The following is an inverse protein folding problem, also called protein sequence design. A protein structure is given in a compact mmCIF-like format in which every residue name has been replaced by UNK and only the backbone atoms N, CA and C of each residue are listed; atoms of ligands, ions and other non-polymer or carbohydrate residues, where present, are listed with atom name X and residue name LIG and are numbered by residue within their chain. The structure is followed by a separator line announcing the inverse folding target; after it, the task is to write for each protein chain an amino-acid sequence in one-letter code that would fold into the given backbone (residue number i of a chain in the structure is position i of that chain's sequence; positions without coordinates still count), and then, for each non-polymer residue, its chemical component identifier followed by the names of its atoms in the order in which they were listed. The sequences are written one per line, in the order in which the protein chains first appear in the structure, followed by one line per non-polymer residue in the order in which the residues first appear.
data_IF_443576225804
#
_entry.id   IF_443576225804
#
_cell.length_a   1.000
_cell.length_b   1.000
_cell.length_c   1.000
_cell.angle_alpha   90.00
_cell.angle_beta   90.00
_cell.angle_gamma   90.00
#
_symmetry.space_group_name_H-M   'P 1'
#
loop_
_entity.id
_entity.type
_entity.pdbx_description
1 polymer ?
#
# COMPACT_ATOMS: atom_id res chain seq x y z
N UNK A 1 -10.06 -7.52 41.76
CA UNK A 1 -8.92 -8.91 41.90
C UNK A 1 -9.76 -9.99 41.30
N UNK A 2 -9.20 -10.21 40.17
CA UNK A 2 -9.90 -11.43 39.59
C UNK A 2 -9.13 -12.39 40.26
N UNK A 3 -9.53 -13.78 41.31
CA UNK A 3 -8.93 -14.76 41.85
C UNK A 3 -9.13 -15.67 40.66
N UNK A 4 -7.88 -15.91 39.97
CA UNK A 4 -7.83 -17.04 38.76
C UNK A 4 -7.22 -18.46 39.64
N UNK A 5 -7.56 -19.32 39.43
CA UNK A 5 -7.20 -20.59 40.08
C UNK A 5 -6.05 -20.96 38.95
N UNK A 6 -4.89 -21.25 38.98
CA UNK A 6 -3.71 -22.17 38.59
C UNK A 6 -4.35 -22.92 37.96
N UNK A 7 -4.61 -23.08 36.67
CA UNK A 7 -4.96 -24.87 35.85
C UNK A 7 -3.61 -25.78 36.19
N UNK A 8 -4.13 -26.85 36.01
CA UNK A 8 -3.11 -28.43 35.98
C UNK A 8 -1.39 -28.02 34.95
N UNK A 9 -1.73 -27.32 34.03
CA UNK A 9 -1.25 -26.84 33.11
C UNK A 9 -0.12 -25.47 33.33
N UNK A 10 -0.56 -24.90 34.02
CA UNK A 10 -0.11 -23.60 34.80
C UNK A 10 0.75 -24.36 36.23
N UNK A 11 0.54 -25.27 36.64
CA UNK A 11 1.48 -25.60 37.72
C UNK A 11 2.51 -26.64 37.52
N UNK A 12 1.96 -27.45 36.20
CA UNK A 12 3.46 -27.75 35.02
C UNK A 12 4.47 -27.11 34.53
N UNK A 13 3.86 -26.11 34.16
CA UNK A 13 5.32 -25.01 33.52
C UNK A 13 5.91 -24.60 34.87
N UNK A 14 5.46 -24.77 35.97
CA UNK A 14 6.24 -23.89 37.27
C UNK A 14 6.76 -24.76 38.48
N UNK A 15 6.44 -26.37 38.01
CA UNK A 15 6.99 -27.18 39.00
C UNK A 15 8.47 -27.44 39.40
N UNK A 16 8.90 -27.22 38.46
CA UNK A 16 10.75 -26.66 39.02
C UNK A 16 10.70 -26.09 40.17
N UNK A 17 10.32 -24.50 39.98
CA UNK A 17 10.24 -23.51 40.62
C UNK A 17 9.70 -23.89 41.97
N UNK A 18 8.50 -24.72 41.83
CA UNK A 18 8.03 -25.26 43.42
C UNK A 18 8.87 -26.11 44.24
N UNK A 19 9.30 -27.05 43.34
CA UNK A 19 10.61 -27.88 44.40
C UNK A 19 11.71 -27.28 44.29
N UNK A 20 12.24 -26.40 43.65
CA UNK A 20 14.02 -26.08 43.67
C UNK A 20 13.53 -24.75 43.85
N UNK A 21 12.72 -23.80 44.71
CA UNK A 21 12.71 -22.92 44.56
C UNK A 21 13.96 -21.93 45.18
N UNK A 22 14.22 -20.86 44.26
CA UNK A 22 15.45 -20.05 44.56
C UNK A 22 15.21 -19.35 46.85
N UNK A 23 16.52 -19.63 47.21
CA UNK A 23 16.37 -19.01 48.39
C UNK A 23 15.88 -17.63 48.75
N UNK A 24 15.76 -16.51 47.53
CA UNK A 24 15.81 -15.17 47.52
C UNK A 24 15.05 -15.04 46.25
N UNK A 25 13.94 -14.25 46.69
CA UNK A 25 12.67 -13.94 44.95
C UNK A 25 12.19 -15.27 44.61
N UNK A 26 11.56 -15.83 45.22
CA UNK A 26 10.75 -17.27 44.78
C UNK A 26 9.89 -16.33 44.19
N UNK A 27 9.11 -15.00 44.60
CA UNK A 27 8.01 -14.06 43.81
C UNK A 27 7.93 -13.88 42.55
N UNK A 28 9.35 -13.15 42.54
CA UNK A 28 9.69 -12.54 41.07
C UNK A 28 10.18 -13.62 40.03
N UNK A 29 10.85 -14.75 40.82
CA UNK A 29 10.97 -15.92 39.81
C UNK A 29 9.88 -16.13 39.10
N UNK A 30 9.03 -17.32 39.95
CA UNK A 30 7.90 -17.75 39.82
C UNK A 30 6.89 -16.78 38.60
N UNK A 31 7.39 -15.33 39.04
CA UNK A 31 6.16 -14.34 38.37
C UNK A 31 6.97 -14.07 36.77
N UNK A 32 8.10 -14.58 36.61
CA UNK A 32 8.85 -13.87 35.20
C UNK A 32 8.66 -15.53 34.56
N UNK A 33 8.52 -16.59 35.38
CA UNK A 33 8.94 -17.41 34.77
C UNK A 33 7.34 -17.68 34.30
N UNK A 34 6.19 -17.32 34.59
CA UNK A 34 5.06 -17.40 34.17
C UNK A 34 4.77 -16.78 32.72
N UNK A 35 5.12 -15.52 33.28
CA UNK A 35 5.89 -14.23 32.03
C UNK A 35 5.85 -14.59 31.14
N UNK A 36 7.41 -15.33 31.09
CA UNK A 36 7.80 -15.63 30.18
C UNK A 36 7.11 -17.31 29.45
N UNK A 37 6.06 -17.79 29.95
CA UNK A 37 5.52 -19.48 29.25
C UNK A 37 3.94 -18.44 28.60
N UNK A 38 3.92 -17.36 29.40
CA UNK A 38 2.26 -17.28 28.97
C UNK A 38 2.41 -15.96 27.99
N UNK A 39 3.37 -15.34 28.15
CA UNK A 39 3.55 -14.34 27.09
C UNK A 39 3.35 -14.52 25.74
N UNK A 40 2.99 -13.87 24.76
CA UNK A 40 2.61 -14.07 23.83
C UNK A 40 3.86 -13.75 22.96
N UNK A 41 4.79 -14.53 22.38
CA UNK A 41 6.04 -13.72 21.48
C UNK A 41 5.85 -12.46 21.11
N UNK A 42 6.73 -11.79 20.65
CA UNK A 42 6.60 -10.33 20.00
C UNK A 42 6.02 -10.38 18.33
N UNK A 43 7.27 -12.01 17.65
CA UNK A 43 6.25 -12.19 16.41
C UNK A 43 4.64 -12.40 16.17
N UNK A 44 4.47 -12.95 17.22
CA UNK A 44 2.79 -13.29 17.27
C UNK A 44 2.20 -11.88 18.19
N UNK A 45 2.81 -11.38 18.97
CA UNK A 45 1.62 -10.01 18.89
C UNK A 45 1.74 -8.93 17.67
N UNK A 46 2.97 -8.59 17.65
CA UNK A 46 2.79 -8.00 15.84
C UNK A 46 2.05 -8.73 14.84
N UNK A 47 2.33 -9.67 14.70
CA UNK A 47 1.07 -10.91 13.51
C UNK A 47 -0.12 -10.68 14.16
N UNK A 48 -0.90 -10.61 15.13
CA UNK A 48 -2.25 -10.58 15.42
C UNK A 48 -2.35 -9.05 15.33
N UNK A 49 -1.67 -8.08 15.93
CA UNK A 49 -1.90 -6.55 15.18
C UNK A 49 -1.97 -6.30 14.16
N UNK A 50 -1.28 -7.32 12.78
CA UNK A 50 -1.62 -6.75 11.70
C UNK A 50 -2.64 -7.60 10.80
N UNK A 51 -3.04 -8.74 11.51
CA UNK A 51 -4.32 -9.74 10.87
C UNK A 51 -5.63 -10.12 11.92
N UNK A 52 -5.28 -9.72 12.75
CA UNK A 52 -6.97 -10.04 13.47
C UNK A 52 -7.25 -8.67 14.31
N UNK A 53 -6.86 -7.20 14.17
CA UNK A 53 -7.58 -6.26 14.47
C UNK A 53 -8.59 -6.09 13.45
N UNK A 54 -9.32 -7.11 13.20
CA UNK A 54 -10.73 -6.18 12.16
C UNK A 54 -11.75 -5.02 12.86
N UNK A 55 -12.04 -4.46 11.50
CA UNK A 55 -12.52 -2.99 12.10
C UNK A 55 -14.00 -3.47 12.21
N UNK A 56 -14.34 -3.92 12.95
CA UNK A 56 -15.57 -4.28 13.30
C UNK A 56 -16.37 -2.59 14.21
N UNK A 57 -17.54 -2.49 14.96
CA UNK A 57 -18.46 -1.33 15.38
C UNK A 57 -17.62 -0.79 16.28
N UNK A 58 -15.82 -0.89 16.61
CA UNK A 58 -14.97 -0.71 17.72
C UNK A 58 -15.14 0.74 16.99
N UNK A 59 -15.19 2.12 18.04
CA UNK A 59 -14.89 3.57 17.99
C UNK A 59 -13.43 3.57 17.64
N UNK A 60 -12.54 4.36 17.31
CA UNK A 60 -11.60 4.87 16.58
C UNK A 60 -10.55 4.94 18.09
N UNK A 61 -11.33 5.35 19.34
CA UNK A 61 -10.37 5.25 20.61
C UNK A 61 -10.09 4.09 20.98
N UNK A 62 -11.45 3.34 21.31
CA UNK A 62 -11.46 2.07 21.74
C UNK A 62 -9.86 1.19 20.51
N UNK A 63 -10.20 1.12 19.21
CA UNK A 63 -9.65 0.92 18.57
C UNK A 63 -7.85 1.02 19.14
N UNK A 64 -7.90 2.08 18.89
CA UNK A 64 -6.46 2.66 19.22
C UNK A 64 -5.91 2.36 20.84
N UNK A 65 -6.93 2.03 21.57
CA UNK A 65 -6.73 1.78 22.92
C UNK A 65 -6.14 0.08 22.89
N UNK A 66 -6.72 -0.74 22.04
CA UNK A 66 -6.15 -2.29 21.77
C UNK A 66 -5.16 -2.76 21.02
N UNK A 67 -4.80 -1.62 20.18
CA UNK A 67 -3.60 -1.55 19.50
C UNK A 67 -2.10 -1.15 20.61
N UNK A 68 -2.60 -0.23 21.27
CA UNK A 68 -1.37 -0.09 22.29
C UNK A 68 -1.01 -0.91 23.55
N UNK A 69 -2.08 -1.54 23.43
CA UNK A 69 -2.24 -2.72 24.41
C UNK A 69 -1.43 -3.97 24.40
N UNK A 70 -1.77 -4.32 22.81
CA UNK A 70 -1.12 -5.57 21.93
C UNK A 70 0.39 -4.83 21.19
N UNK A 71 0.93 -3.67 21.31
CA UNK A 71 2.49 -2.84 20.96
C UNK A 71 3.00 -2.90 22.15
N UNK A 72 2.49 -3.25 23.73
CA UNK A 72 3.13 -2.89 24.58
C UNK A 72 3.95 -1.80 24.60
N UNK A 73 4.11 -1.02 24.14
CA UNK A 73 4.67 0.80 24.22
C UNK A 73 5.93 0.16 23.13
N UNK A 74 6.33 -0.93 22.38
CA UNK A 74 7.25 -1.49 21.52
C UNK A 74 6.77 -0.77 20.25
N UNK A 75 5.77 -0.59 19.70
CA UNK A 75 5.51 0.14 18.52
C UNK A 75 5.01 1.66 19.25
N UNK A 76 5.98 2.71 18.30
CA UNK A 76 5.45 4.21 18.08
C UNK A 76 4.08 4.83 18.36
N UNK A 77 3.06 5.80 18.92
CA UNK A 77 1.90 5.90 18.84
C UNK A 77 1.52 6.27 17.15
N UNK A 78 2.64 7.18 16.42
CA UNK A 78 2.51 7.86 15.61
C UNK A 78 2.65 6.40 14.36
N UNK A 79 3.23 5.23 14.56
CA UNK A 79 2.82 4.31 13.54
C UNK A 79 1.63 3.84 13.88
N UNK A 80 1.13 3.14 14.85
CA UNK A 80 -0.41 2.56 15.30
C UNK A 80 -1.52 3.82 14.59
N UNK A 81 -1.27 4.93 14.60
CA UNK A 81 -1.99 6.05 13.99
C UNK A 81 -2.01 5.56 12.47
N UNK A 82 -0.94 5.37 12.04
CA UNK A 82 -0.58 5.39 10.34
C UNK A 82 -1.06 4.11 10.12
N UNK A 83 -1.13 2.93 10.58
CA UNK A 83 -1.64 1.53 10.52
C UNK A 83 -3.15 2.08 10.58
N UNK A 84 -3.79 2.18 11.26
CA UNK A 84 -5.41 2.45 11.56
C UNK A 84 -5.81 3.05 10.08
N UNK A 85 -5.23 3.96 9.56
CA UNK A 85 -5.09 4.73 8.77
C UNK A 85 -5.56 4.33 7.30
N UNK A 86 -4.33 3.40 7.39
CA UNK A 86 -3.81 2.42 5.83
C UNK A 86 -5.41 1.36 5.97
N UNK A 87 -5.88 0.57 7.60
CA UNK A 87 -6.90 0.15 7.58
C UNK A 87 -8.30 0.77 7.15
N UNK A 88 -8.37 1.53 7.88
CA UNK A 88 -9.39 2.69 7.48
C UNK A 88 -9.60 3.25 5.99
N UNK A 89 -8.48 3.49 5.08
CA UNK A 89 -8.82 3.56 3.81
C UNK A 89 -7.61 2.64 2.52
N UNK A 90 -8.10 1.45 2.62
CA UNK A 90 -7.36 0.19 2.21
C UNK A 90 -7.56 0.85 0.86
N UNK A 91 -8.42 1.32 -0.32
CA UNK A 91 -8.39 1.83 -1.44
C UNK A 91 -7.69 2.90 -2.01
N UNK A 92 -5.99 3.76 -0.63
CA UNK A 92 -5.95 4.53 -1.15
C UNK A 92 -4.23 4.22 -1.90
N UNK A 93 -3.98 2.86 -0.90
CA UNK A 93 -2.89 2.35 -0.72
C UNK A 93 -2.73 1.40 -1.90
N UNK A 94 -4.02 -0.08 -1.78
CA UNK A 94 -3.97 -0.73 -2.63
C UNK A 94 -3.88 0.03 -4.13
N UNK A 95 -2.82 -0.18 -4.85
CA UNK A 95 -2.60 -0.12 -6.79
C UNK A 95 -3.96 -0.60 -7.54
N UNK A 96 -4.82 -0.63 -7.17
CA UNK A 96 -6.63 -1.02 -7.67
C UNK A 96 -5.76 -0.90 -9.51
N UNK A 97 -5.95 -2.20 -9.97
CA UNK A 97 -6.29 -1.68 -11.60
C UNK A 97 -6.13 -0.60 -12.21
N UNK A 98 -6.43 0.31 -13.25
CA UNK A 98 -6.42 1.42 -13.46
C UNK A 98 -7.93 1.24 -14.70
N UNK A 99 -8.46 -0.25 -14.36
CA UNK A 99 -10.10 -0.27 -14.85
C UNK A 99 -11.17 0.29 -13.75
N UNK A 100 -10.47 1.35 -13.08
CA UNK A 100 -11.45 1.96 -12.08
C UNK A 100 -12.44 2.46 -13.20
N UNK A 101 -13.47 2.80 -12.83
CA UNK A 101 -14.70 4.09 -13.66
C UNK A 101 -14.79 5.02 -12.87
N UNK A 102 -14.24 6.31 -13.08
CA UNK A 102 -14.51 7.31 -12.64
C UNK A 102 -15.79 7.48 -11.55
N UNK A 103 -15.67 7.69 -10.36
CA UNK A 103 -17.00 8.29 -9.76
C UNK A 103 -17.49 9.38 -9.48
N UNK A 104 -16.76 10.39 -10.53
CA UNK A 104 -17.42 11.89 -11.18
C UNK A 104 -17.42 12.06 -12.56
N UNK A 105 -18.47 12.86 -13.07
CA UNK A 105 -18.38 12.42 -14.13
C UNK A 105 -17.66 13.72 -15.17
N UNK A 106 -16.87 14.29 -14.50
CA UNK A 106 -15.91 15.20 -14.79
C UNK A 106 -14.90 13.85 -15.79
N UNK A 107 -15.09 14.83 -17.04
CA UNK A 107 -14.21 14.54 -18.04
C UNK A 107 -13.23 15.59 -18.51
N UNK A 108 -11.83 15.33 -19.16
CA UNK A 108 -11.07 16.11 -19.44
C UNK A 108 -11.40 16.55 -21.06
N UNK A 109 -11.61 17.95 -21.49
CA UNK A 109 -11.92 18.35 -22.69
C UNK A 109 -11.02 19.10 -23.30
N UNK A 110 -10.32 18.77 -24.65
CA UNK A 110 -8.98 19.22 -25.42
C UNK A 110 -9.81 19.83 -26.39
N UNK A 111 -9.85 21.32 -26.42
CA UNK A 111 -9.93 22.34 -27.53
C UNK A 111 -9.28 22.41 -28.28
N UNK A 112 -9.27 22.49 -29.91
CA UNK A 112 -8.24 22.30 -30.15
C UNK A 112 -8.66 23.34 -31.85
N UNK A 113 -8.17 24.37 -32.37
CA UNK A 113 -7.86 24.73 -33.47
C UNK A 113 -7.54 24.52 -35.15
N UNK A 114 -8.28 24.47 -35.77
CA UNK A 114 -8.32 24.07 -37.36
C UNK A 114 -8.00 22.00 -37.49
N UNK A 115 -7.51 21.81 -38.48
CA UNK A 115 -8.16 20.19 -38.77
C UNK A 115 -6.77 19.54 -38.04
N UNK A 116 -7.28 17.73 -38.23
CA UNK A 116 -6.07 16.86 -37.65
C UNK A 116 -5.22 17.04 -38.05
N UNK A 117 -4.19 17.07 -36.83
CA UNK A 117 -2.51 16.81 -36.93
C UNK A 117 -2.23 15.60 -37.19
N UNK A 118 -1.89 15.19 -38.49
CA UNK A 118 -0.94 13.84 -38.71
C UNK A 118 0.50 13.50 -38.59
N UNK A 119 1.07 12.90 -38.10
CA UNK A 119 2.78 12.62 -38.40
C UNK A 119 2.70 10.66 -38.62
N UNK A 120 3.74 10.51 -39.40
CA UNK A 120 3.84 9.49 -39.61
C UNK A 120 4.60 8.61 -38.66
N UNK A 121 4.35 7.20 -37.95
CA UNK A 121 5.06 6.63 -36.93
C UNK A 121 6.58 6.91 -37.33
N UNK A 122 7.79 7.12 -36.00
CA UNK A 122 9.18 7.18 -36.07
C UNK A 122 9.62 5.49 -36.23
N UNK A 123 10.35 5.84 -37.06
CA UNK A 123 11.12 4.26 -36.79
C UNK A 123 12.04 4.13 -35.57
N UNK A 124 11.65 2.52 -34.68
CA UNK A 124 12.18 2.24 -33.36
C UNK A 124 13.10 1.06 -33.77
N UNK A 125 14.35 1.04 -33.03
CA UNK A 125 15.36 -0.25 -33.42
C UNK A 125 15.05 -1.23 -32.56
N UNK A 126 15.34 -2.33 -33.71
CA UNK A 126 14.67 -3.74 -33.42
C UNK A 126 15.20 -4.08 -31.89
N UNK A 127 15.88 -3.36 -31.64
CA UNK A 127 16.29 -3.79 -29.75
C UNK A 127 15.39 -3.07 -29.07
N UNK A 128 14.57 -2.39 -29.11
CA UNK A 128 13.76 -1.25 -28.20
C UNK A 128 12.54 -2.05 -28.55
N UNK A 129 12.26 -1.73 -29.72
CA UNK A 129 10.47 -2.67 -30.41
C UNK A 129 9.81 -3.37 -29.56
N UNK A 130 10.38 -4.46 -29.01
CA UNK A 130 10.14 -5.52 -27.95
C UNK A 130 9.34 -4.99 -26.52
N UNK A 131 10.54 -4.26 -26.28
CA UNK A 131 10.12 -3.68 -24.77
C UNK A 131 8.92 -2.38 -25.07
N UNK A 132 9.32 -1.35 -25.53
CA UNK A 132 8.10 -0.63 -26.26
C UNK A 132 6.60 -0.87 -26.66
N UNK A 133 6.68 -2.15 -27.40
CA UNK A 133 5.32 -2.87 -27.54
C UNK A 133 4.75 -3.96 -26.19
N UNK A 134 5.52 -3.74 -25.14
CA UNK A 134 5.01 -5.00 -24.08
C UNK A 134 4.59 -3.67 -23.40
N UNK A 135 5.15 -2.64 -23.28
CA UNK A 135 4.31 -0.96 -22.48
C UNK A 135 3.29 -0.98 -22.78
N UNK A 136 2.67 -0.96 -24.36
CA UNK A 136 1.57 -0.54 -25.22
C UNK A 136 0.58 -1.59 -24.76
N UNK A 137 0.98 -2.49 -24.65
CA UNK A 137 0.74 -3.94 -24.17
C UNK A 137 0.36 -4.01 -22.68
N UNK A 138 0.70 -3.71 -21.54
CA UNK A 138 0.45 -3.66 -20.16
C UNK A 138 -0.22 -2.42 -20.45
N UNK A 139 -0.62 -0.92 -21.21
CA UNK A 139 -1.03 0.49 -20.78
C UNK A 139 -2.63 -0.40 -21.48
N UNK A 140 -3.11 -1.13 -22.45
CA UNK A 140 -4.01 -1.53 -22.86
C UNK A 140 -5.16 -2.28 -21.79
N UNK A 141 -4.08 -2.89 -21.31
CA UNK A 141 -4.19 -4.29 -20.21
C UNK A 141 -4.77 -3.40 -19.16
N UNK A 142 -4.24 -2.47 -18.70
CA UNK A 142 -4.43 -1.43 -17.68
C UNK A 142 -5.87 -0.50 -17.79
N UNK A 143 -5.95 -0.22 -19.08
CA UNK A 143 -7.31 0.38 -19.37
C UNK A 143 -6.71 1.86 -19.82
N UNK A 144 -5.44 2.48 -19.98
CA UNK A 144 -5.05 3.68 -19.81
C UNK A 144 -5.05 4.28 -21.33
N UNK A 145 -5.37 3.18 -22.11
CA UNK A 145 -5.24 3.29 -23.63
C UNK A 145 -5.94 2.39 -24.24
N UNK A 146 -6.11 2.69 -25.26
CA UNK A 146 -7.34 1.78 -26.50
C UNK A 146 -6.97 2.07 -28.06
N UNK A 147 -7.28 0.79 -28.83
CA UNK A 147 -6.90 0.97 -29.99
C UNK A 147 -7.65 2.03 -30.87
N UNK A 148 -7.49 2.81 -31.76
CA UNK A 148 -8.09 3.52 -32.30
C UNK A 148 -8.03 3.86 -34.08
N UNK A 149 -8.83 4.31 -34.20
CA UNK A 149 -8.76 4.91 -35.99
C UNK A 149 -8.69 6.17 -36.31
N UNK A 150 -8.36 7.24 -35.56
CA UNK A 150 -8.41 8.51 -35.48
C UNK A 150 -7.26 9.24 -36.29
N UNK A 151 -7.67 10.31 -36.98
CA UNK A 151 -7.32 10.76 -38.03
C UNK A 151 -5.91 12.06 -37.39
N UNK A 152 -5.88 11.67 -35.96
CA UNK A 152 -4.82 12.81 -35.50
C UNK A 152 -3.18 11.41 -35.06
N UNK A 153 -2.53 12.08 -35.14
CA UNK A 153 -1.51 11.45 -34.60
C UNK A 153 -0.14 12.18 -34.17
N UNK A 154 0.69 11.88 -33.08
CA UNK A 154 1.84 11.87 -32.32
C UNK A 154 2.83 11.44 -32.61
N UNK A 155 4.16 11.61 -32.81
CA UNK A 155 5.19 11.09 -33.11
C UNK A 155 5.72 10.44 -31.54
N UNK A 156 5.80 9.16 -31.99
CA UNK A 156 6.80 8.58 -30.93
C UNK A 156 7.73 8.90 -30.39
N UNK A 157 8.44 8.98 -28.87
CA UNK A 157 9.79 9.18 -28.99
C UNK A 157 9.93 8.31 -27.20
N UNK A 158 11.52 7.60 -27.32
CA UNK A 158 11.64 6.25 -26.71
C UNK A 158 13.07 6.86 -25.90
N UNK A 159 12.95 6.74 -24.41
CA UNK A 159 13.86 7.53 -23.79
C UNK A 159 14.74 6.53 -22.87
N UNK A 160 16.14 6.14 -22.81
CA UNK A 160 16.45 4.87 -21.53
C UNK A 160 16.15 6.19 -20.06
N UNK A 161 15.46 5.35 -19.44
CA UNK A 161 16.19 5.55 -17.54
C UNK A 161 17.33 5.51 -17.08
N UNK A 162 17.51 5.43 -16.60
CA UNK A 162 19.08 5.40 -15.37
C UNK A 162 19.18 4.02 -15.10
N UNK A 163 18.14 3.22 -14.68
CA UNK A 163 17.94 1.77 -14.40
C UNK A 163 17.69 0.81 -15.97
N UNK A 164 18.01 1.22 -17.00
CA UNK A 164 18.05 0.63 -18.33
C UNK A 164 16.89 0.43 -18.66
N UNK A 165 15.68 0.32 -18.13
CA UNK A 165 14.54 0.44 -18.91
C UNK A 165 13.88 1.76 -19.77
N UNK A 166 12.92 1.60 -20.66
CA UNK A 166 12.84 2.66 -21.64
C UNK A 166 11.51 3.80 -20.97
N UNK A 167 11.48 4.78 -20.98
CA UNK A 167 10.23 5.96 -21.28
C UNK A 167 9.88 5.80 -22.95
N UNK A 168 8.38 5.53 -22.54
CA UNK A 168 7.69 6.04 -24.14
C UNK A 168 6.77 6.98 -23.89
N UNK A 169 6.90 7.88 -24.72
CA UNK A 169 6.08 8.93 -24.76
C UNK A 169 5.92 9.69 -25.83
N UNK A 170 4.64 10.16 -26.49
CA UNK A 170 4.24 10.94 -27.67
C UNK A 170 4.48 12.45 -27.52
N UNK A 171 4.91 12.96 -28.38
CA UNK A 171 5.44 14.56 -28.72
C UNK A 171 4.42 14.94 -28.83
N UNK A 172 3.52 15.80 -28.04
CA UNK A 172 2.42 16.60 -28.34
C UNK A 172 2.48 17.66 -28.50
N UNK A 173 4.04 18.31 -28.46
CA UNK A 173 4.25 19.96 -29.15
C UNK A 173 3.57 20.76 -30.39
N UNK A 174 3.22 20.01 -31.33
CA UNK A 174 2.42 20.01 -32.55
C UNK A 174 0.58 20.29 -31.99
N UNK A 175 -0.02 19.72 -31.63
CA UNK A 175 -0.91 19.33 -30.73
C UNK A 175 -0.93 20.61 -29.88
N UNK A 176 -0.47 20.61 -28.45
CA UNK A 176 -0.31 21.92 -27.76
C UNK A 176 -0.12 23.53 -28.42
N UNK A 177 0.33 22.85 -29.42
CA UNK A 177 0.34 24.53 -30.62
C UNK A 177 -0.85 24.71 -31.15
N UNK A 178 -2.00 24.20 -31.45
CA UNK A 178 -3.38 24.04 -31.89
C UNK A 178 -3.93 24.39 -30.71
N UNK A 179 -4.07 24.26 -29.44
CA UNK A 179 -4.96 23.36 -28.72
C UNK A 179 -5.27 25.14 -27.56
N UNK A 180 -6.39 25.15 -27.18
CA UNK A 180 -6.67 26.51 -26.45
C UNK A 180 -6.12 26.26 -25.27
N UNK A 181 -5.39 27.02 -24.55
CA UNK A 181 -4.52 27.05 -23.00
C UNK A 181 -6.00 27.26 -22.03
N UNK A 182 -6.29 25.88 -20.65
CA UNK A 182 -7.24 26.36 -20.23
C UNK A 182 -5.89 26.86 -18.91
N UNK A 183 -6.38 27.86 -18.65
CA UNK A 183 -5.63 28.80 -17.59
C UNK A 183 -6.38 28.77 -16.38
N UNK A 184 -6.52 27.51 -15.24
CA UNK A 184 -6.69 27.72 -14.17
C UNK A 184 -5.83 28.46 -12.98
N UNK A 185 -5.46 29.44 -11.98
CA UNK A 185 -5.08 30.34 -10.96
C UNK A 185 -4.41 29.15 -10.31
N UNK A 186 -2.72 29.29 -10.15
CA UNK A 186 -2.00 28.18 -9.77
C UNK A 186 -2.01 29.29 -8.60
N UNK A 187 -2.43 28.50 -6.93
CA UNK A 187 -1.77 29.54 -5.68
C UNK A 187 -0.64 29.78 -5.20
#
# INVERSE_FOLDING_TARGET
MVNAQLEKQDIEQISDLLYNSPATDQYNSLKDRLISAYEESDSRQLQKLLSEIELGDQKPTQLLRRMRTLAQDKVPDSTLRLMRILEEYPGITRITSMKLTPKHDVEHFIETNGPPLHCRARPIAPHRYKQVRKEFENMIEQGICRQSKSPWSSPLHVVPKKNGELRVFEDYRRLNSITTPDRYPIP
#
